data_IF_219242534798
#
_entry.id   IF_219242534798
#
_cell.length_a   1.000
_cell.length_b   1.000
_cell.length_c   1.000
_cell.angle_alpha   90.00
_cell.angle_beta   90.00
_cell.angle_gamma   90.00
#
_symmetry.space_group_name_H-M   'P 1'
#
loop_
_entity.id
_entity.type
_entity.pdbx_description
1 polymer ?
#
# COMPACT_ATOMS: atom_id res chain seq x y z
N UNK A 1 -15.60 8.40 0.10
CA UNK A 1 -14.78 8.22 -1.03
C UNK A 1 -14.74 7.51 -1.78
N UNK A 2 -14.88 6.82 -2.64
CA UNK A 2 -14.70 5.97 -3.53
C UNK A 2 -13.60 5.29 -3.98
N UNK A 3 -12.60 4.65 -4.06
CA UNK A 3 -11.17 4.65 -4.68
C UNK A 3 -12.12 3.76 -6.04
N UNK A 4 -11.11 3.68 -7.01
CA UNK A 4 -11.16 3.17 -8.15
C UNK A 4 -10.89 2.07 -8.31
N UNK A 5 -10.77 0.83 -9.02
CA UNK A 5 -10.47 -0.99 -8.67
C UNK A 5 -8.93 -0.75 -8.82
N UNK A 6 -8.18 0.22 -9.79
CA UNK A 6 -6.98 0.30 -9.66
C UNK A 6 -5.83 0.41 -8.38
N UNK A 7 -6.84 1.84 -7.90
CA UNK A 7 -6.56 2.15 -6.41
C UNK A 7 -6.60 1.16 -5.34
N UNK A 8 -7.16 0.21 -5.16
CA UNK A 8 -7.52 -0.86 -4.50
C UNK A 8 -6.78 -1.73 -4.78
N UNK A 9 -6.56 -1.98 -5.79
CA UNK A 9 -5.53 -3.05 -6.47
C UNK A 9 -3.99 -2.73 -5.80
N UNK A 10 -4.01 -1.40 -6.44
CA UNK A 10 -2.68 -0.59 -5.72
C UNK A 10 -2.18 -0.79 -4.12
N UNK A 11 -3.49 -0.91 -3.60
CA UNK A 11 -3.29 -0.04 -2.41
C UNK A 11 -2.84 -1.71 -1.61
N UNK A 12 -3.72 -2.97 -2.20
CA UNK A 12 -3.37 -4.13 -1.89
C UNK A 12 -1.84 -4.40 -2.12
N UNK A 13 -1.58 -4.53 -3.27
CA UNK A 13 -0.22 -4.58 -4.07
C UNK A 13 0.89 -3.86 -3.27
N UNK A 14 1.13 -2.85 -2.76
CA UNK A 14 2.23 -2.32 -2.12
C UNK A 14 1.84 -2.06 -0.42
N UNK A 15 0.45 -2.85 -0.16
CA UNK A 15 0.83 -3.33 1.10
C UNK A 15 1.46 -4.58 1.39
N UNK A 16 1.05 -5.61 0.46
CA UNK A 16 2.27 -6.90 0.52
C UNK A 16 3.43 -6.48 0.58
N UNK A 17 3.70 -5.52 -0.89
CA UNK A 17 5.28 -5.48 -1.41
C UNK A 17 6.17 -4.86 -0.69
N UNK A 18 5.64 -4.15 0.60
CA UNK A 18 6.16 -3.23 1.62
C UNK A 18 6.22 -4.08 2.95
N UNK A 19 6.13 -5.50 2.94
CA UNK A 19 5.75 -6.17 4.06
C UNK A 19 7.61 -6.65 4.00
N UNK A 20 7.78 -6.80 5.47
CA UNK A 20 8.61 -7.05 6.14
C UNK A 20 9.03 -7.90 7.27
N UNK A 21 9.91 -8.67 7.28
CA UNK A 21 10.09 -9.62 8.51
C UNK A 21 10.94 -9.08 9.68
N UNK A 22 10.00 -9.40 11.16
CA UNK A 22 10.76 -8.91 12.07
C UNK A 22 10.46 -10.53 13.01
N UNK A 23 11.55 -10.84 13.54
CA UNK A 23 11.58 -12.05 14.21
C UNK A 23 10.86 -13.56 13.19
N UNK A 24 10.97 -13.78 12.25
CA UNK A 24 10.49 -14.49 11.79
C UNK A 24 8.93 -14.51 11.15
N UNK A 25 8.02 -13.37 11.97
CA UNK A 25 6.84 -13.25 11.24
C UNK A 25 6.79 -11.76 10.30
N UNK A 26 5.55 -11.62 9.51
CA UNK A 26 5.79 -10.91 8.44
C UNK A 26 4.41 -9.72 8.80
N UNK A 27 5.29 -8.18 9.31
CA UNK A 27 5.53 -6.90 9.70
C UNK A 27 4.58 -6.42 8.27
N UNK A 28 3.28 -5.53 8.40
CA UNK A 28 2.60 -4.80 7.70
C UNK A 28 2.00 -3.63 7.96
N UNK A 29 2.32 -2.64 7.29
CA UNK A 29 2.37 -0.81 7.55
C UNK A 29 1.50 -0.35 6.36
N UNK A 30 0.44 0.06 6.88
CA UNK A 30 -0.52 0.94 6.10
C UNK A 30 -0.09 2.35 5.94
N UNK A 31 0.58 2.53 6.58
CA UNK A 31 1.88 4.14 6.62
C UNK A 31 2.33 3.89 5.24
N UNK A 32 2.92 2.82 5.35
CA UNK A 32 3.80 2.94 4.02
C UNK A 32 3.16 3.30 2.36
N UNK A 33 2.36 2.39 2.41
CA UNK A 33 1.04 2.53 1.44
C UNK A 33 0.78 4.04 1.27
N UNK A 34 0.34 4.67 2.92
CA UNK A 34 0.00 6.08 2.29
C UNK A 34 0.80 6.99 1.31
N UNK A 35 2.24 6.78 1.65
CA UNK A 35 3.28 7.12 1.27
C UNK A 35 3.76 7.24 -0.07
N UNK A 36 3.04 6.06 -0.39
CA UNK A 36 3.40 5.83 -1.88
C UNK A 36 2.28 6.27 -3.12
N UNK A 37 1.09 6.21 -2.16
CA UNK A 37 -0.31 6.43 -2.59
C UNK A 37 0.21 8.05 -3.15
N UNK A 38 0.57 8.64 -3.24
CA UNK A 38 0.36 10.02 -4.18
C UNK A 38 1.05 10.30 -4.97
N UNK A 39 1.92 9.15 -5.11
CA UNK A 39 3.40 9.55 -5.77
C UNK A 39 2.68 8.85 -7.25
N UNK A 40 2.03 7.47 -6.50
CA UNK A 40 1.56 6.42 -7.67
C UNK A 40 -0.41 6.55 -8.28
N UNK A 41 -0.61 7.99 -7.53
CA UNK A 41 -1.71 8.31 -7.73
C UNK A 41 -2.21 9.95 -7.32
N UNK A 42 -1.23 10.64 -8.26
CA UNK A 42 -1.24 11.80 -8.36
C UNK A 42 -3.08 12.66 -8.86
N UNK A 43 -3.46 12.04 -9.44
CA UNK A 43 -4.93 12.64 -9.93
C UNK A 43 -6.18 12.42 -8.89
N UNK A 44 -5.73 11.96 -7.91
CA UNK A 44 -7.12 12.00 -6.71
C UNK A 44 -7.09 13.63 -5.93
#
# INVERSE_FOLDING_TARGET
MFYLTEQKAFMTESYFRNGYKINNEWSYSLQDCLKEFPIQCPHI
#
